data_IF_300961664382
#
_entry.id   IF_300961664382
#
_cell.length_a   1.000
_cell.length_b   1.000
_cell.length_c   1.000
_cell.angle_alpha   90.00
_cell.angle_beta   90.00
_cell.angle_gamma   90.00
#
_symmetry.space_group_name_H-M   'P 1'
#
loop_
_entity.id
_entity.type
_entity.pdbx_description
1 polymer ?
#
# COMPACT_ATOMS: atom_id res chain seq x y z
N UNK A 1 -7.19 0.08 -3.97
CA UNK A 1 -7.15 -0.10 -5.74
C UNK A 1 -6.18 0.64 -6.53
N UNK A 2 -4.81 1.46 -5.14
CA UNK A 2 -4.25 2.27 -6.26
C UNK A 2 -2.97 1.50 -7.33
N UNK A 3 -2.46 0.37 -6.33
CA UNK A 3 -1.72 -0.63 -7.23
C UNK A 3 -2.39 -0.88 -8.85
N UNK A 4 -3.68 -1.40 -8.55
CA UNK A 4 -4.75 -2.29 -9.88
C UNK A 4 -4.77 -1.10 -10.70
N UNK A 5 -4.91 0.50 -10.43
CA UNK A 5 -5.40 1.11 -11.30
C UNK A 5 -3.67 1.28 -12.04
N UNK A 6 -2.93 1.78 -11.42
CA UNK A 6 -1.24 1.54 -12.07
C UNK A 6 -1.47 0.74 -12.89
N UNK A 7 -1.70 -0.66 -12.66
CA UNK A 7 -1.50 -1.55 -13.63
C UNK A 7 -2.85 -1.92 -15.23
N UNK A 8 -3.43 -1.23 -14.49
CA UNK A 8 -4.43 -1.13 -15.52
C UNK A 8 -3.86 -0.11 -16.73
N UNK A 9 -3.57 0.44 -16.24
CA UNK A 9 -2.74 1.65 -16.82
C UNK A 9 -1.60 1.39 -17.68
N UNK A 10 -0.77 0.46 -17.24
CA UNK A 10 0.22 -0.51 -17.29
C UNK A 10 -0.47 -1.29 -18.54
N UNK A 11 -1.12 -1.87 -18.66
CA UNK A 11 -1.92 -2.69 -19.63
C UNK A 11 -2.27 -3.99 -19.02
N UNK A 12 -1.92 -4.36 -17.66
CA UNK A 12 -2.71 -5.35 -17.19
C UNK A 12 -4.06 -5.62 -16.92
N UNK A 13 -4.44 -6.98 -17.10
CA UNK A 13 -5.65 -6.93 -16.68
C UNK A 13 -6.32 -7.63 -14.79
N UNK A 14 -7.01 -7.41 -14.61
CA UNK A 14 -7.07 -7.41 -12.75
C UNK A 14 -8.19 -8.77 -12.55
N UNK A 15 -7.77 -9.75 -12.80
CA UNK A 15 -9.02 -10.34 -12.56
C UNK A 15 -9.87 -11.12 -11.09
N UNK A 16 -8.96 -10.03 -10.36
CA UNK A 16 -9.68 -10.77 -8.65
C UNK A 16 -8.44 -9.94 -7.43
N UNK A 17 -9.66 -9.88 -6.39
CA UNK A 17 -8.91 -9.13 -4.90
C UNK A 17 -9.27 -9.92 -3.79
N UNK A 18 -8.58 -9.55 -2.78
CA UNK A 18 -9.05 -9.71 -1.52
C UNK A 18 -8.74 -8.55 -0.67
N UNK A 19 -10.20 -8.37 -0.03
CA UNK A 19 -10.37 -7.22 0.86
C UNK A 19 -11.38 -7.55 1.85
N UNK A 20 -10.85 -7.27 3.01
CA UNK A 20 -12.09 -7.65 4.45
C UNK A 20 -12.81 -6.29 4.42
N UNK A 21 -12.88 -5.14 4.32
CA UNK A 21 -13.21 -4.09 4.41
C UNK A 21 -14.20 -3.18 3.55
N UNK A 22 -15.38 -3.42 4.15
CA UNK A 22 -16.45 -2.82 2.92
C UNK A 22 -16.70 -2.01 2.35
N UNK A 23 -16.30 -0.81 2.98
CA UNK A 23 -15.98 0.50 1.92
C UNK A 23 -15.24 0.38 0.84
N UNK A 24 -13.66 -0.49 1.63
CA UNK A 24 -12.39 -0.68 0.25
C UNK A 24 -13.07 -1.65 -0.83
N UNK A 25 -13.76 -2.67 -0.57
CA UNK A 25 -14.46 -3.10 -1.55
C UNK A 25 -15.51 -2.55 -2.46
N UNK A 26 -16.15 -1.60 -1.73
CA UNK A 26 -17.29 -0.99 -2.67
C UNK A 26 -16.56 -0.17 -3.74
N UNK A 27 -15.81 0.81 -2.82
CA UNK A 27 -14.36 1.58 -3.81
C UNK A 27 -13.68 0.74 -5.08
N UNK A 28 -13.18 -0.14 -4.61
CA UNK A 28 -12.69 -1.47 -5.37
C UNK A 28 -13.66 -1.28 -6.78
N UNK A 29 -14.94 -2.08 -6.26
CA UNK A 29 -16.02 -2.49 -7.24
C UNK A 29 -15.63 -1.51 -8.69
N UNK A 30 -16.41 -0.28 -7.47
CA UNK A 30 -16.53 0.99 -8.73
C UNK A 30 -15.46 1.42 -9.65
N UNK A 31 -14.66 1.10 -9.32
CA UNK A 31 -12.95 1.76 -9.90
C UNK A 31 -12.34 0.50 -10.70
N UNK A 32 -13.01 -0.54 -10.42
CA UNK A 32 -12.45 -2.41 -11.53
C UNK A 32 -13.70 -2.95 -11.04
N UNK A 33 -15.01 -2.79 -12.09
CA UNK A 33 -16.15 -3.56 -12.35
C UNK A 33 -15.82 -4.90 -12.59
N UNK A 34 -14.40 -5.48 -13.36
CA UNK A 34 -14.42 -6.39 -13.98
C UNK A 34 -13.85 -7.30 -13.16
N UNK A 35 -13.05 -6.99 -12.01
CA UNK A 35 -12.29 -7.74 -10.95
C UNK A 35 -12.98 -8.21 -10.15
N UNK A 36 -12.74 -9.98 -9.96
CA UNK A 36 -13.57 -10.57 -9.09
C UNK A 36 -13.20 -10.07 -7.64
N UNK A 37 -14.13 -10.10 -6.78
CA UNK A 37 -14.08 -10.05 -5.32
C UNK A 37 -14.11 -11.81 -5.14
N UNK A 38 -12.87 -12.34 -5.04
CA UNK A 38 -12.90 -13.43 -4.59
C UNK A 38 -12.78 -13.94 -2.87
N UNK A 39 -12.61 -13.20 -2.16
CA UNK A 39 -12.97 -13.72 -0.72
C UNK A 39 -12.82 -12.24 0.04
N UNK A 40 -12.95 -12.43 1.10
CA UNK A 40 -13.35 -11.04 2.41
C UNK A 40 -11.75 -11.42 3.51
N UNK A 41 -11.48 -12.33 3.48
CA UNK A 41 -10.18 -12.74 4.83
C UNK A 41 -9.43 -14.30 3.62
N UNK A 42 -8.60 -13.53 3.98
CA UNK A 42 -7.42 -14.39 2.97
C UNK A 42 -7.13 -15.36 3.93
N UNK A 43 -7.43 -15.85 5.44
CA UNK A 43 -7.04 -16.79 5.91
C UNK A 43 -8.26 -17.54 5.73
N UNK A 44 -9.71 -17.50 5.73
CA UNK A 44 -10.64 -18.30 5.30
C UNK A 44 -10.92 -18.62 3.78
N UNK A 45 -10.13 -17.97 2.86
CA UNK A 45 -10.19 -18.29 1.72
C UNK A 45 -10.37 -19.65 1.56
N UNK A 46 -10.97 -20.32 0.66
CA UNK A 46 -10.96 -22.23 0.35
C UNK A 46 -9.68 -21.80 -0.97
N UNK A 47 -8.82 -22.36 -0.76
CA UNK A 47 -7.32 -22.34 -1.00
C UNK A 47 -7.62 -23.46 -2.51
N UNK A 48 -8.35 -24.22 -2.62
CA UNK A 48 -9.16 -25.22 -3.71
C UNK A 48 -9.25 -24.38 -4.96
N UNK A 49 -10.14 -23.15 -4.82
CA UNK A 49 -10.59 -22.58 -5.46
C UNK A 49 -9.70 -21.44 -6.67
N UNK A 50 -8.24 -21.35 -5.34
CA UNK A 50 -7.59 -20.31 -6.35
C UNK A 50 -6.67 -21.56 -7.59
N UNK A 51 -6.97 -22.93 -6.89
CA UNK A 51 -6.24 -24.01 -8.23
C UNK A 51 -6.25 -23.19 -9.84
N UNK A 52 -7.56 -23.04 -10.07
CA UNK A 52 -7.74 -22.18 -11.45
C UNK A 52 -6.89 -21.88 -11.95
N UNK A 53 -6.31 -20.57 -10.77
CA UNK A 53 -5.51 -19.50 -11.07
C UNK A 53 -4.03 -19.61 -11.43
N UNK A 54 -3.58 -21.18 -11.09
CA UNK A 54 -2.44 -21.78 -11.59
C UNK A 54 -1.80 -21.69 -12.87
N UNK A 55 -0.67 -20.60 -12.27
CA UNK A 55 0.26 -20.34 -13.97
C UNK A 55 -0.52 -19.48 -14.99
N UNK A 56 -1.75 -18.80 -14.48
CA UNK A 56 -2.40 -18.22 -15.73
C UNK A 56 -2.84 -16.48 -14.59
N UNK A 57 -1.59 -16.37 -13.74
CA UNK A 57 -1.49 -15.20 -13.00
C UNK A 57 0.08 -14.80 -13.84
N UNK A 58 -0.06 -13.55 -14.02
CA UNK A 58 1.42 -13.04 -14.39
C UNK A 58 2.15 -12.80 -12.91
N UNK A 59 1.22 -11.44 -12.43
CA UNK A 59 1.59 -10.97 -10.85
C UNK A 59 0.37 -11.43 -10.06
N UNK A 60 0.90 -10.92 -8.54
CA UNK A 60 0.36 -11.15 -7.55
C UNK A 60 0.75 -9.76 -6.39
N UNK A 61 0.00 -8.94 -6.25
CA UNK A 61 0.07 -7.82 -5.05
C UNK A 61 0.06 -7.88 -4.07
N UNK A 62 0.50 -7.61 -3.26
CA UNK A 62 -0.17 -7.63 -2.16
C UNK A 62 0.56 -6.62 -0.80
N UNK A 63 -0.22 -5.89 0.06
CA UNK A 63 0.86 -4.99 1.29
C UNK A 63 -0.64 -5.51 2.52
N UNK A 64 -0.01 -6.83 2.73
CA UNK A 64 0.12 -7.44 4.17
C UNK A 64 -0.26 -6.58 5.44
N UNK A 65 -1.07 -6.11 6.14
CA UNK A 65 -1.03 -5.12 7.45
C UNK A 65 -0.14 -5.75 7.93
N UNK A 66 1.11 -4.82 8.79
CA UNK A 66 2.15 -4.88 9.87
C UNK A 66 1.44 -4.53 11.08
N UNK A 67 0.63 -4.12 11.66
CA UNK A 67 0.03 -3.23 12.40
C UNK A 67 0.38 -3.49 13.95
N UNK A 68 0.47 -4.63 14.49
CA UNK A 68 1.32 -5.27 15.63
C UNK A 68 2.80 -4.59 15.61
N UNK A 69 3.47 -3.88 14.85
CA UNK A 69 4.74 -3.54 14.70
C UNK A 69 5.06 -2.52 14.10
N UNK A 70 4.01 -1.39 13.90
CA UNK A 70 3.88 0.26 13.61
C UNK A 70 4.25 0.79 14.64
N UNK A 71 5.29 1.48 14.11
CA UNK A 71 5.71 2.84 15.26
C UNK A 71 5.01 3.47 16.31
N UNK A 72 3.72 3.17 16.06
CA UNK A 72 2.34 4.54 16.23
C UNK A 72 1.44 3.21 17.19
N UNK A 73 1.58 1.78 17.03
CA UNK A 73 1.08 0.87 17.47
C UNK A 73 1.66 0.08 19.10
N UNK A 74 1.05 0.03 19.38
CA UNK A 74 1.22 -1.30 20.90
C UNK A 74 2.17 -2.57 20.08
N UNK A 75 3.23 -2.54 19.84
CA UNK A 75 4.34 -3.75 19.57
C UNK A 75 4.22 -4.73 20.02
N UNK A 76 2.50 -5.66 19.87
CA UNK A 76 2.34 -6.81 20.01
C UNK A 76 3.05 -7.96 19.13
N UNK A 77 3.76 -8.78 19.82
CA UNK A 77 4.21 -9.90 18.96
C UNK A 77 3.07 -10.79 18.51
N UNK A 78 2.20 -11.23 19.56
CA UNK A 78 0.90 -11.95 19.15
C UNK A 78 -0.12 -11.14 18.48
N UNK A 79 -0.25 -10.09 17.74
CA UNK A 79 -1.34 -9.87 17.41
C UNK A 79 -0.97 -10.63 15.55
N UNK A 80 -2.08 -11.75 15.34
CA UNK A 80 -2.60 -12.77 14.52
C UNK A 80 -2.50 -12.09 13.11
N UNK A 81 -2.54 -10.32 12.95
CA UNK A 81 -2.56 -9.69 11.66
C UNK A 81 -0.68 -9.76 11.19
N UNK A 82 0.15 -9.86 12.21
CA UNK A 82 0.97 -10.24 11.95
C UNK A 82 2.00 -11.63 10.78
N UNK A 83 0.69 -12.29 10.72
CA UNK A 83 0.63 -13.76 10.23
C UNK A 83 0.58 -13.24 8.55
N UNK A 84 -0.52 -12.50 8.51
CA UNK A 84 -1.08 -12.32 7.12
C UNK A 84 0.06 -12.61 5.68
N UNK A 85 1.22 -12.20 6.16
CA UNK A 85 2.41 -12.25 4.87
C UNK A 85 2.11 -13.66 4.93
N UNK A 86 2.13 -15.00 5.60
CA UNK A 86 2.03 -16.16 5.82
C UNK A 86 0.91 -16.44 4.58
N UNK A 87 -0.29 -16.01 4.98
CA UNK A 87 -1.20 -16.46 4.30
C UNK A 87 -1.04 -16.13 2.78
N UNK A 88 -0.33 -14.99 2.51
CA UNK A 88 0.14 -13.71 1.50
C UNK A 88 0.86 -15.49 0.71
N UNK A 89 1.84 -15.67 0.86
CA UNK A 89 2.50 -16.88 0.70
C UNK A 89 2.18 -17.89 0.45
N UNK A 90 1.16 -18.29 0.96
CA UNK A 90 0.16 -19.69 0.71
C UNK A 90 -0.72 -19.36 -0.53
N UNK A 91 -0.89 -18.25 -0.87
CA UNK A 91 -1.63 -17.66 -2.44
C UNK A 91 -0.77 -17.57 -3.40
N UNK A 92 0.46 -17.07 -3.20
CA UNK A 92 1.40 -17.44 -3.77
C UNK A 92 1.89 -18.51 -4.16
N UNK A 93 2.11 -19.32 -3.84
CA UNK A 93 2.29 -20.83 -3.48
C UNK A 93 1.69 -21.68 -4.55
N UNK A 94 0.38 -21.27 -4.50
CA UNK A 94 -1.06 -22.39 -5.21
C UNK A 94 -0.86 -21.70 -6.72
N UNK A 95 -0.93 -20.19 -6.94
CA UNK A 95 -1.44 -19.54 -8.04
C UNK A 95 -0.13 -19.35 -8.92
N UNK A 96 1.57 -19.71 -8.05
CA UNK A 96 2.50 -20.19 -8.82
C UNK A 96 2.92 -18.88 -10.11
N UNK A 97 2.71 -17.37 -9.80
CA UNK A 97 2.63 -16.56 -10.24
C UNK A 97 4.33 -16.53 -10.97
N UNK A 98 4.21 -15.82 -11.92
CA UNK A 98 5.36 -15.39 -12.58
C UNK A 98 6.23 -13.99 -12.18
N UNK A 99 5.82 -12.96 -10.84
CA UNK A 99 5.95 -11.86 -10.45
C UNK A 99 5.16 -11.73 -9.11
N UNK A 100 6.03 -10.92 -8.11
CA UNK A 100 5.74 -10.82 -6.88
C UNK A 100 5.55 -9.50 -6.59
N UNK A 101 4.39 -8.73 -5.81
CA UNK A 101 5.23 -7.24 -5.43
C UNK A 101 4.39 -7.25 -4.11
N UNK A 102 5.10 -7.05 -2.86
CA UNK A 102 4.64 -6.98 -1.87
C UNK A 102 5.14 -5.40 -1.23
N UNK A 103 4.32 -4.82 -0.91
CA UNK A 103 4.36 -3.22 0.33
C UNK A 103 4.32 -3.41 1.50
N UNK A 104 5.05 -2.64 1.82
CA UNK A 104 5.29 -2.09 3.54
C UNK A 104 5.67 -0.86 4.18
N UNK A 105 5.46 -1.53 5.15
CA UNK A 105 5.71 0.23 5.71
C UNK A 105 7.54 -0.02 6.06
N UNK A 106 8.39 1.25 6.76
CA UNK A 106 9.33 1.02 6.79
C UNK A 106 9.82 -0.27 7.98
N UNK A 107 9.01 -0.10 8.86
CA UNK A 107 9.14 -0.43 10.38
C UNK A 107 9.35 -2.10 10.29
N UNK A 108 8.73 -3.10 8.71
CA UNK A 108 9.25 -4.49 8.66
C UNK A 108 10.77 -4.44 8.79
N UNK A 109 11.37 -4.08 8.19
CA UNK A 109 13.13 -4.31 7.95
C UNK A 109 13.71 -4.17 9.02
N UNK A 110 13.17 -3.94 10.31
CA UNK A 110 13.62 -3.94 11.65
C UNK A 110 13.26 -5.19 12.97
N UNK A 111 11.79 -5.29 11.70
CA UNK A 111 10.84 -5.92 12.41
C UNK A 111 11.22 -7.22 13.02
N UNK A 112 11.19 -7.96 14.44
CA UNK A 112 11.83 -9.25 14.88
C UNK A 112 10.44 -10.02 15.34
N UNK A 113 10.12 -11.07 15.14
CA UNK A 113 9.66 -12.38 15.40
C UNK A 113 9.71 -13.00 16.48
N UNK A 114 10.97 -13.14 16.25
CA UNK A 114 11.36 -14.01 17.78
C UNK A 114 13.02 -12.94 17.86
N UNK A 115 13.40 -13.36 18.69
CA UNK A 115 14.81 -12.75 19.15
C UNK A 115 16.03 -13.17 18.12
N UNK A 116 16.44 -13.54 17.42
CA UNK A 116 16.88 -13.69 16.42
C UNK A 116 16.51 -13.66 14.72
N UNK A 117 15.17 -13.50 14.46
CA UNK A 117 14.65 -13.66 13.23
C UNK A 117 13.84 -12.28 12.84
N UNK A 118 14.21 -11.67 11.38
CA UNK A 118 13.74 -10.42 11.40
C UNK A 118 12.26 -11.26 10.33
N UNK A 119 11.30 -10.53 10.44
CA UNK A 119 10.11 -10.61 9.48
C UNK A 119 10.61 -10.79 7.95
N UNK A 120 11.29 -9.52 7.43
CA UNK A 120 11.54 -9.51 6.14
C UNK A 120 12.68 -10.70 5.61
N UNK A 121 13.69 -11.04 6.70
CA UNK A 121 14.27 -12.53 6.26
C UNK A 121 13.54 -13.23 5.78
N UNK A 122 12.71 -13.22 6.88
CA UNK A 122 11.55 -15.01 6.60
C UNK A 122 10.63 -14.80 5.38
N UNK A 123 10.36 -13.44 5.06
CA UNK A 123 9.58 -13.02 3.58
C UNK A 123 10.08 -13.54 2.75
N UNK A 124 11.90 -13.13 2.53
CA UNK A 124 12.77 -13.39 1.44
C UNK A 124 13.11 -14.38 1.39
N UNK A 125 13.22 -15.48 2.41
CA UNK A 125 13.68 -16.94 2.29
C UNK A 125 12.36 -17.67 1.77
N UNK A 126 11.38 -17.32 2.26
CA UNK A 126 10.04 -18.36 2.14
C UNK A 126 9.85 -17.77 0.29
N UNK A 127 9.90 -16.31 -0.28
CA UNK A 127 10.07 -16.60 -1.51
C UNK A 127 11.52 -17.26 -2.42
N UNK A 128 12.36 -17.22 -2.07
CA UNK A 128 13.88 -17.81 -2.23
C UNK A 128 12.85 -19.08 -2.91
N UNK A 129 13.00 -19.65 -1.88
CA UNK A 129 12.36 -21.20 -1.95
C UNK A 129 10.90 -22.04 -2.25
N UNK A 130 9.95 -20.71 -2.81
CA UNK A 130 9.47 -21.02 -4.21
C UNK A 130 9.65 -21.19 -5.64
N UNK A 131 11.36 -20.58 -5.25
CA UNK A 131 12.14 -20.39 -6.62
C UNK A 131 11.48 -18.90 -7.56
N UNK A 132 11.90 -18.19 -6.74
CA UNK A 132 11.96 -16.61 -6.81
C UNK A 132 12.96 -15.58 -6.89
N UNK A 133 13.74 -15.28 -7.52
CA UNK A 133 14.81 -14.17 -7.38
C UNK A 133 14.39 -13.15 -6.50
N UNK A 134 14.48 -12.66 -5.84
CA UNK A 134 14.69 -11.49 -4.72
C UNK A 134 15.20 -10.18 -4.80
N UNK A 135 14.74 -9.05 -4.49
CA UNK A 135 14.75 -7.92 -4.31
C UNK A 135 13.88 -6.94 -3.81
N UNK A 136 14.53 -6.14 -3.27
CA UNK A 136 13.58 -4.94 -1.94
C UNK A 136 14.74 -4.13 -1.82
N UNK A 137 13.81 -2.79 -1.90
CA UNK A 137 14.12 -1.20 -1.92
C UNK A 137 13.36 -0.89 -1.05
N UNK A 138 13.74 0.48 -0.45
CA UNK A 138 12.66 1.31 0.51
C UNK A 138 13.04 2.43 -0.92
N UNK A 139 11.31 2.70 -1.43
CA UNK A 139 11.19 4.25 -2.12
C UNK A 139 10.26 5.05 -1.42
N UNK A 140 11.00 6.26 -2.01
CA UNK A 140 10.11 7.45 -1.84
C UNK A 140 9.18 7.82 -2.63
N UNK A 141 8.35 8.02 -2.51
CA UNK A 141 6.84 8.81 -3.27
C UNK A 141 7.07 10.12 -3.93
N UNK A 142 8.24 10.60 -3.42
CA UNK A 142 8.61 11.88 -3.98
C UNK A 142 9.52 11.75 -5.34
N UNK A 143 10.35 10.53 -5.55
CA UNK A 143 11.09 10.31 -6.14
C UNK A 143 10.48 9.82 -7.73
N UNK A 144 9.22 9.78 -7.50
CA UNK A 144 8.06 8.87 -8.62
C UNK A 144 6.71 10.03 -8.88
N UNK A 145 7.38 11.58 -8.91
CA UNK A 145 6.25 12.30 -9.76
C UNK A 145 5.12 12.22 -8.64
N UNK A 146 5.49 11.81 -7.13
CA UNK A 146 3.95 12.28 -6.54
C UNK A 146 4.79 13.29 -5.31
N UNK A 147 3.90 14.36 -5.10
CA UNK A 147 4.42 15.54 -4.36
C UNK A 147 4.22 14.95 -2.57
N UNK A 148 4.69 13.92 -1.89
CA UNK A 148 4.37 13.45 -0.65
C UNK A 148 5.44 12.60 -0.29
N UNK A 149 5.96 12.75 0.43
CA UNK A 149 6.78 12.08 1.55
C UNK A 149 6.42 10.77 1.63
N UNK A 150 6.59 9.76 1.24
CA UNK A 150 6.16 8.52 1.65
C UNK A 150 7.26 7.35 1.20
N UNK A 151 7.59 6.93 2.42
CA UNK A 151 8.82 6.03 2.25
C UNK A 151 8.00 4.48 2.52
N UNK A 152 8.42 3.25 1.23
CA UNK A 152 7.71 2.13 1.53
C UNK A 152 8.67 1.35 0.94
N UNK A 153 8.92 0.05 1.67
CA UNK A 153 9.69 -1.13 1.58
C UNK A 153 8.84 -2.05 0.37
N UNK A 154 9.27 -2.12 -0.61
CA UNK A 154 8.90 -2.82 -1.76
C UNK A 154 9.81 -4.42 -2.01
N UNK A 155 8.98 -5.40 -1.89
CA UNK A 155 10.06 -6.52 -2.04
C UNK A 155 9.43 -7.29 -3.55
N UNK A 156 10.26 -7.11 -4.29
CA UNK A 156 9.69 -8.03 -5.44
C UNK A 156 10.23 -9.20 -5.79
N UNK A 157 9.56 -10.47 -6.18
CA UNK A 157 10.17 -11.90 -6.86
C UNK A 157 9.88 -11.91 -8.41
N UNK A 158 10.63 -12.47 -8.52
CA UNK A 158 10.88 -13.01 -10.33
C UNK A 158 11.23 -14.10 -10.51
N UNK A 159 10.60 -15.37 -11.17
CA UNK A 159 10.79 -16.28 -11.75
C UNK A 159 11.95 -16.07 -12.94
N UNK A 160 11.73 -15.06 -13.82
CA UNK A 160 12.21 -14.28 -15.27
C UNK A 160 13.57 -13.58 -14.72
N UNK A 161 14.32 -13.33 -13.88
CA UNK A 161 15.02 -12.49 -13.51
C UNK A 161 15.08 -11.31 -14.11
N UNK A 162 14.12 -11.19 -14.25
CA UNK A 162 13.93 -9.31 -14.88
C UNK A 162 13.38 -8.24 -13.72
N UNK A 163 14.27 -7.55 -13.69
CA UNK A 163 13.70 -6.15 -12.44
C UNK A 163 13.32 -4.82 -12.84
N UNK A 164 12.18 -4.09 -12.65
CA UNK A 164 12.46 -2.77 -13.41
C UNK A 164 13.58 -1.73 -12.79
N UNK A 165 14.06 -0.69 -13.59
CA UNK A 165 14.31 0.30 -13.40
C UNK A 165 13.82 0.78 -12.32
N UNK A 166 14.01 1.87 -11.31
CA UNK A 166 13.80 2.37 -10.21
C UNK A 166 14.14 4.22 -10.83
N UNK A 167 13.46 4.87 -10.59
CA UNK A 167 13.83 6.23 -10.88
C UNK A 167 12.38 7.15 -11.66
N UNK A 168 12.72 8.20 -11.21
CA UNK A 168 11.44 9.08 -11.31
C UNK A 168 11.95 11.07 -11.59
N UNK A 169 11.01 11.70 -11.54
CA UNK A 169 11.52 13.16 -11.26
C UNK A 169 10.66 13.23 -10.22
N UNK A 170 11.39 14.36 -9.27
CA UNK A 170 10.53 14.95 -8.21
C UNK A 170 9.51 16.53 -8.60
N UNK A 171 8.34 16.39 -8.39
CA UNK A 171 7.48 17.30 -8.77
C UNK A 171 6.81 17.94 -7.18
N UNK A 172 7.22 19.38 -7.34
CA UNK A 172 6.44 20.35 -6.24
C UNK A 172 4.87 19.85 -5.73
N UNK A 173 4.72 20.21 -4.63
CA UNK A 173 2.64 19.88 -4.46
C UNK A 173 2.39 21.01 -5.29
N UNK A 174 3.30 22.46 -5.54
CA UNK A 174 2.32 23.29 -6.72
C UNK A 174 2.44 23.03 -7.76
N UNK A 175 2.93 22.29 -8.48
CA UNK A 175 3.33 22.31 -9.84
C UNK A 175 2.42 21.02 -10.03
N UNK A 176 1.65 19.92 -8.68
CA UNK A 176 0.88 19.23 -8.82
C UNK A 176 -0.69 19.25 -8.95
N UNK A 177 -0.67 20.84 -8.17
CA UNK A 177 -1.95 21.50 -7.82
C UNK A 177 -2.65 22.35 -8.82
N UNK A 178 -1.79 23.30 -9.13
CA UNK A 178 -1.54 24.70 -9.82
C UNK A 178 -2.90 24.77 -10.99
N UNK A 179 -3.02 23.38 -11.65
CA UNK A 179 -4.06 23.50 -12.44
C UNK A 179 -5.53 23.07 -11.53
N UNK A 180 -5.96 23.03 -10.43
CA UNK A 180 -7.12 22.51 -10.21
C UNK A 180 -7.81 24.45 -9.54
N UNK A 181 -9.10 23.93 -9.62
CA UNK A 181 -9.71 25.63 -9.85
C UNK A 181 -9.97 25.91 -8.18
N UNK A 182 -9.70 27.05 -7.91
CA UNK A 182 -10.15 27.71 -7.08
C UNK A 182 -11.55 27.09 -6.33
N UNK A 183 -11.96 26.28 -5.51
CA UNK A 183 -13.32 26.28 -4.96
C UNK A 183 -14.34 25.83 -6.37
N UNK A 184 -14.40 24.69 -7.07
CA UNK A 184 -15.47 24.75 -7.52
C UNK A 184 -16.01 23.24 -7.26
N UNK A 185 -17.89 23.59 -6.95
CA UNK A 185 -18.36 22.98 -5.69
C UNK A 185 -18.94 21.78 -6.99
N UNK A 186 -18.64 22.04 -7.77
CA UNK A 186 -19.30 21.06 -8.97
C UNK A 186 -18.41 19.50 -9.09
N UNK A 187 -17.27 19.79 -9.21
CA UNK A 187 -16.10 18.24 -8.80
C UNK A 187 -16.32 17.47 -7.99
N UNK A 188 -16.46 16.51 -8.42
CA UNK A 188 -17.15 15.07 -7.01
C UNK A 188 -15.61 14.93 -6.45
N UNK A 189 -15.49 15.10 -5.22
CA UNK A 189 -14.70 14.92 -4.22
C UNK A 189 -13.82 15.94 -3.86
N UNK A 190 -13.85 17.10 -4.34
CA UNK A 190 -13.47 18.17 -4.08
C UNK A 190 -14.50 19.58 -3.05
N UNK A 191 -15.30 18.79 -2.29
CA UNK A 191 -16.04 19.17 -0.74
C UNK A 191 -14.92 19.75 -0.28
N UNK A 192 -15.48 20.74 0.25
CA UNK A 192 -14.39 21.34 1.67
C UNK A 192 -15.01 20.48 3.04
N UNK A 193 -14.33 20.36 3.52
CA UNK A 193 -14.14 19.67 5.06
C UNK A 193 -14.68 20.50 5.89
N UNK A 194 -15.78 20.09 6.64
CA UNK A 194 -16.32 21.55 7.53
C UNK A 194 -15.07 21.51 8.71
N UNK A 195 -14.20 22.53 8.25
CA UNK A 195 -13.65 22.92 9.36
C UNK A 195 -13.91 24.16 10.52
N UNK A 196 -13.93 24.23 11.42
CA UNK A 196 -14.38 25.88 12.79
C UNK A 196 -13.44 27.50 11.94
N UNK A 197 -14.23 27.72 12.26
CA UNK A 197 -14.46 29.42 12.16
C UNK A 197 -12.38 29.57 12.82
N UNK A 198 -12.30 29.03 14.09
CA UNK A 198 -10.73 29.25 14.79
C UNK A 198 -9.61 28.27 13.76
N UNK A 199 -10.10 27.02 12.95
CA UNK A 199 -9.26 26.59 12.23
C UNK A 199 -8.99 27.44 10.89
N UNK A 200 -10.43 27.69 9.83
CA UNK A 200 -9.93 28.83 8.82
C UNK A 200 -9.31 30.00 9.34
N UNK A 201 -9.17 30.82 10.57
CA UNK A 201 -8.75 32.20 10.58
C UNK A 201 -7.67 31.82 10.70
N UNK A 202 -7.32 30.59 11.84
CA UNK A 202 -5.30 30.07 11.77
C UNK A 202 -4.99 29.91 10.47
N UNK A 203 -5.41 28.75 9.39
CA UNK A 203 -4.95 28.72 7.95
C UNK A 203 -4.89 29.97 7.27
N UNK A 204 -5.40 31.01 7.65
CA UNK A 204 -5.50 32.56 6.47
C UNK A 204 -4.79 32.78 6.91
N UNK A 205 -3.71 33.28 8.21
CA UNK A 205 -2.87 33.56 8.66
C UNK A 205 -1.39 33.36 8.38
N UNK A 206 -1.32 31.96 7.69
CA UNK A 206 -0.10 31.03 7.56
C UNK A 206 0.70 31.83 6.19
N UNK A 207 1.60 31.90 6.19
CA UNK A 207 2.23 32.56 4.99
C UNK A 207 3.13 31.51 4.10
N UNK A 208 3.22 31.40 2.95
CA UNK A 208 3.59 29.93 2.07
C UNK A 208 4.64 29.48 2.57
N UNK A 209 4.60 27.98 2.68
CA UNK A 209 6.11 27.13 3.12
C UNK A 209 5.41 26.96 5.00
N UNK A 210 5.22 27.79 5.49
CA UNK A 210 4.90 27.93 7.14
C UNK A 210 4.09 26.74 7.47
N UNK A 211 4.29 25.84 8.52
CA UNK A 211 3.26 24.53 9.51
C UNK A 211 2.54 25.44 10.43
N UNK A 212 1.49 24.61 10.46
CA UNK A 212 0.37 25.22 11.81
C UNK A 212 1.06 24.96 12.81
N UNK A 213 1.63 23.59 12.79
CA UNK A 213 2.03 23.72 14.23
C UNK A 213 3.25 24.11 15.32
N UNK A 214 3.92 24.89 13.99
CA UNK A 214 4.99 26.13 14.97
C UNK A 214 4.20 27.57 15.06
N UNK A 215 2.98 27.76 14.72
CA UNK A 215 2.42 29.30 14.87
C UNK A 215 1.42 28.61 16.01
N UNK A 216 0.79 27.33 16.35
CA UNK A 216 -0.27 27.46 16.97
C UNK A 216 -0.06 26.30 18.32
N UNK A 217 -0.22 26.36 19.27
CA UNK A 217 0.27 25.41 20.38
C UNK A 217 -1.19 24.33 20.10
N UNK A 218 -1.35 23.66 19.62
CA UNK A 218 -2.26 22.26 19.46
C UNK A 218 -1.86 21.51 20.39
N UNK A 219 -2.71 21.27 21.85
CA UNK A 219 -2.46 20.37 22.75
C UNK A 219 -3.20 19.04 21.96
N UNK A 220 -2.08 17.78 21.77
CA UNK A 220 -2.42 16.88 21.25
C UNK A 220 -3.15 16.02 22.36
N UNK A 221 -4.62 16.22 21.50
CA UNK A 221 -5.69 15.80 21.74
C UNK A 221 -5.66 14.31 21.40
N UNK A 222 -5.11 13.46 21.91
CA UNK A 222 -5.29 11.95 20.79
C UNK A 222 -6.57 11.74 20.93
N UNK A 223 -7.48 11.14 19.89
CA UNK A 223 -8.63 10.96 19.63
C UNK A 223 -8.16 9.40 19.08
#
# INVERSE_FOLDING_TARGET
GGFSLCLEKAGFEIIGFIENWKPAIETYRLNHPNAKHIGKDIRKIDLSNLKKYENEVDLIIGGPPCQGFSLCGKRDINDSRNNLFKEYLKVVKIINPNFILLENVLGISTMRYSKDKLVLNEIINSLIKLGYSVTYKILDATDYYVPQRRKRLIILGTKMNVFPKYGGKKLSVWESIKDLPEFNSDLNGHEVSNMTKETLDKIKKLKFGEKMSKNFNFSRQRL
#
